data_IF_989162973088
#
_entry.id   IF_989162973088
#
_cell.length_a   1.000
_cell.length_b   1.000
_cell.length_c   1.000
_cell.angle_alpha   90.00
_cell.angle_beta   90.00
_cell.angle_gamma   90.00
#
_symmetry.space_group_name_H-M   'P 1'
#
loop_
_entity.id
_entity.type
_entity.pdbx_description
1 polymer ?
#
# COMPACT_ATOMS: atom_id res chain seq x y z
N UNK A 1 -6.85 5.49 -19.71
CA UNK A 1 -5.48 5.70 -20.43
C UNK A 1 -6.04 6.15 -21.67
N UNK A 2 -5.22 7.44 -22.58
CA UNK A 2 -6.13 7.77 -23.74
C UNK A 2 -4.43 7.80 -24.52
N UNK A 3 -4.91 6.71 -25.76
CA UNK A 3 -3.36 6.27 -26.53
C UNK A 3 -2.93 7.31 -27.34
N UNK A 4 -3.83 8.74 -27.71
CA UNK A 4 -3.73 10.00 -28.11
C UNK A 4 -2.72 10.95 -27.79
N UNK A 5 -3.05 11.12 -25.88
CA UNK A 5 -2.36 11.49 -25.18
C UNK A 5 -0.81 11.05 -24.93
N UNK A 6 0.05 12.25 -24.62
CA UNK A 6 1.22 12.12 -24.43
C UNK A 6 2.26 10.88 -23.20
N UNK A 7 0.90 11.55 -22.11
CA UNK A 7 1.09 10.45 -21.10
C UNK A 7 0.64 9.27 -21.32
N UNK A 8 0.29 8.60 -22.35
CA UNK A 8 0.14 7.35 -22.28
C UNK A 8 1.38 6.05 -21.95
N UNK A 9 2.53 6.88 -22.26
CA UNK A 9 3.40 6.39 -22.06
C UNK A 9 3.72 6.16 -20.84
N UNK A 10 3.51 6.91 -19.90
CA UNK A 10 3.84 6.88 -18.27
C UNK A 10 3.08 6.08 -17.27
N UNK A 11 1.85 6.46 -17.92
CA UNK A 11 0.05 6.03 -17.21
C UNK A 11 0.02 4.48 -17.76
N UNK A 12 0.47 4.22 -18.69
CA UNK A 12 0.48 2.45 -18.92
C UNK A 12 1.95 2.08 -18.69
N UNK A 13 2.76 2.55 -18.11
CA UNK A 13 3.74 2.21 -17.36
C UNK A 13 3.39 2.24 -15.98
N UNK A 14 2.93 2.97 -15.50
CA UNK A 14 2.24 3.00 -14.02
C UNK A 14 1.61 2.14 -13.79
N UNK A 15 0.28 1.97 -14.67
CA UNK A 15 -0.53 0.79 -14.59
C UNK A 15 0.00 -0.83 -14.31
N UNK A 16 0.67 -0.71 -15.44
CA UNK A 16 1.47 -2.32 -15.46
C UNK A 16 2.51 -2.65 -14.34
N UNK A 17 2.74 -1.65 -14.11
CA UNK A 17 3.61 -1.83 -12.54
C UNK A 17 3.26 -2.38 -11.31
N UNK A 18 2.22 -1.32 -11.43
CA UNK A 18 1.06 -2.10 -10.19
C UNK A 18 0.62 -3.39 -10.13
N UNK A 19 0.10 -3.72 -11.28
CA UNK A 19 0.22 -5.65 -11.93
C UNK A 19 1.14 -6.35 -11.61
N UNK A 20 2.55 -6.20 -11.80
CA UNK A 20 2.71 -7.40 -11.98
C UNK A 20 3.78 -6.65 -10.67
N UNK A 21 3.82 -7.74 -9.52
CA UNK A 21 4.16 -7.93 -8.56
C UNK A 21 5.60 -8.61 -8.55
N UNK A 22 6.46 -8.15 -8.81
CA UNK A 22 7.85 -8.74 -8.57
C UNK A 22 8.24 -9.51 -6.92
N UNK A 23 8.65 -10.49 -6.81
CA UNK A 23 9.41 -10.93 -6.33
C UNK A 23 11.35 -10.30 -6.29
N UNK A 24 12.05 -9.56 -5.27
CA UNK A 24 13.28 -9.32 -5.32
C UNK A 24 14.60 -10.40 -5.48
N UNK A 25 13.64 -11.09 -4.74
CA UNK A 25 14.81 -12.85 -5.19
C UNK A 25 14.64 -13.50 -5.67
N UNK A 26 13.69 -13.14 -6.71
CA UNK A 26 13.40 -14.13 -8.65
C UNK A 26 14.39 -13.40 -9.45
N UNK A 27 14.27 -14.13 -10.86
CA UNK A 27 14.74 -13.22 -11.89
C UNK A 27 13.77 -12.78 -12.41
N UNK A 28 14.13 -11.42 -12.17
CA UNK A 28 13.26 -10.01 -12.93
C UNK A 28 13.07 -10.35 -14.16
N UNK A 29 14.06 -10.89 -15.24
CA UNK A 29 13.88 -10.43 -16.61
C UNK A 29 12.22 -11.39 -16.81
N UNK A 30 11.58 -12.45 -16.66
CA UNK A 30 10.55 -12.68 -16.71
C UNK A 30 9.40 -11.39 -16.55
N UNK A 31 9.71 -10.87 -15.50
CA UNK A 31 8.28 -9.99 -14.54
C UNK A 31 8.56 -9.03 -15.71
N UNK A 32 9.89 -8.01 -15.91
CA UNK A 32 10.43 -7.26 -16.45
C UNK A 32 9.88 -7.25 -18.04
N UNK A 33 10.09 -8.53 -18.77
CA UNK A 33 9.50 -8.40 -20.13
C UNK A 33 8.20 -8.69 -20.21
N UNK A 34 7.30 -9.67 -19.33
CA UNK A 34 6.10 -9.29 -19.16
C UNK A 34 5.19 -7.79 -18.90
N UNK A 35 6.39 -7.27 -17.95
CA UNK A 35 5.34 -5.74 -17.92
C UNK A 35 5.48 -4.81 -19.61
N UNK A 36 6.56 -5.14 -20.09
CA UNK A 36 6.72 -4.87 -21.50
C UNK A 36 5.60 -5.27 -22.51
N UNK A 37 5.07 -6.12 -22.49
CA UNK A 37 4.18 -7.45 -23.29
C UNK A 37 2.71 -7.00 -22.35
N UNK A 38 2.94 -6.40 -22.13
CA UNK A 38 1.39 -6.13 -20.89
C UNK A 38 1.32 -4.57 -21.16
N UNK A 39 2.05 -3.67 -21.03
CA UNK A 39 1.85 -2.24 -21.61
C UNK A 39 1.83 -1.84 -23.04
N UNK A 40 2.15 -2.47 -23.79
CA UNK A 40 1.74 -2.79 -25.73
C UNK A 40 -0.11 -3.29 -25.28
N UNK A 41 -0.12 -4.60 -24.75
CA UNK A 41 -1.01 -4.75 -24.66
C UNK A 41 -2.50 -3.58 -24.10
N UNK A 42 -2.26 -3.11 -22.96
CA UNK A 42 -2.91 -2.17 -22.57
C UNK A 42 -3.34 -1.07 -23.22
N UNK A 43 -2.30 -0.44 -23.84
CA UNK A 43 -2.43 0.53 -25.09
C UNK A 43 -3.31 0.25 -26.60
N UNK A 44 -2.48 -0.95 -26.83
CA UNK A 44 -3.64 -1.53 -28.26
C UNK A 44 -5.14 -1.58 -27.45
N UNK A 45 -5.36 -2.21 -26.26
CA UNK A 45 -6.35 -2.24 -25.39
C UNK A 45 -7.68 -0.89 -25.94
N UNK A 46 -6.62 -0.29 -24.86
CA UNK A 46 -7.29 1.40 -24.98
C UNK A 46 -7.46 2.04 -26.28
N UNK A 47 -6.97 1.19 -27.70
CA UNK A 47 -7.37 1.79 -28.98
C UNK A 47 -8.62 1.71 -29.47
N UNK A 48 -9.06 0.50 -29.06
CA UNK A 48 -10.10 -0.33 -29.99
C UNK A 48 -11.61 0.14 -29.37
N UNK A 49 -12.39 -0.12 -30.16
CA UNK A 49 -13.93 0.51 -29.71
C UNK A 49 -14.21 0.10 -28.16
N UNK A 50 -15.32 1.35 -27.54
CA UNK A 50 -15.41 1.33 -26.19
C UNK A 50 -15.89 -0.02 -25.55
N UNK A 51 -16.70 -0.45 -26.45
CA UNK A 51 -17.37 -2.37 -25.80
C UNK A 51 -15.94 -2.99 -25.29
N UNK A 52 -15.20 -2.83 -26.17
CA UNK A 52 -13.60 -3.90 -25.91
C UNK A 52 -12.81 -3.01 -25.06
N UNK A 53 -12.89 -1.33 -25.01
CA UNK A 53 -12.10 -0.46 -23.52
C UNK A 53 -11.80 -1.16 -22.62
N UNK A 54 -11.51 -1.99 -22.38
CA UNK A 54 -11.27 -2.57 -20.66
C UNK A 54 -10.32 -3.22 -20.47
N UNK A 55 -9.56 -3.49 -19.21
CA UNK A 55 -9.02 -4.32 -19.00
C UNK A 55 -8.97 -6.00 -18.97
N UNK A 56 -10.24 -6.17 -19.10
CA UNK A 56 -10.31 -7.99 -19.29
C UNK A 56 -10.28 -8.06 -20.62
N UNK A 57 -10.14 -7.49 -21.63
CA UNK A 57 -9.78 -7.78 -22.75
C UNK A 57 -8.06 -7.93 -22.83
N UNK A 58 -6.94 -7.26 -22.18
CA UNK A 58 -5.97 -7.73 -22.08
C UNK A 58 -5.96 -9.05 -21.93
N UNK A 59 -6.60 -9.60 -20.71
CA UNK A 59 -6.76 -11.06 -20.17
C UNK A 59 -7.32 -12.23 -21.14
N UNK A 60 -8.47 -11.69 -21.87
CA UNK A 60 -9.08 -12.38 -23.48
C UNK A 60 -7.95 -12.78 -24.23
N UNK A 61 -7.02 -11.83 -24.96
CA UNK A 61 -6.00 -11.45 -25.83
C UNK A 61 -4.75 -12.72 -25.17
N UNK A 62 -4.42 -12.60 -24.25
CA UNK A 62 -3.84 -13.56 -23.70
C UNK A 62 -3.62 -14.80 -23.35
N UNK A 63 -5.28 -15.31 -23.58
CA UNK A 63 -5.79 -16.82 -23.06
C UNK A 63 -6.08 -16.85 -24.24
N UNK A 64 -5.99 -16.57 -25.61
CA UNK A 64 -6.93 -16.79 -26.73
C UNK A 64 -6.57 -17.61 -27.35
N UNK A 65 -5.22 -18.54 -26.84
CA UNK A 65 -4.71 -19.31 -27.96
C UNK A 65 -3.34 -18.99 -28.76
N UNK A 66 -2.75 -19.57 -29.02
CA UNK A 66 -1.09 -19.22 -29.77
C UNK A 66 -1.21 -18.43 -30.86
N UNK A 67 -2.16 -19.21 -32.13
CA UNK A 67 -2.41 -18.71 -33.29
C UNK A 67 -2.94 -17.16 -33.08
N UNK A 68 -4.16 -16.86 -32.15
CA UNK A 68 -4.83 -15.55 -32.18
C UNK A 68 -4.08 -14.59 -31.66
N UNK A 69 -3.36 -14.77 -30.38
CA UNK A 69 -2.46 -14.20 -29.56
C UNK A 69 -1.20 -13.56 -30.47
N UNK A 70 -0.58 -14.68 -31.25
CA UNK A 70 0.37 -14.41 -32.59
C UNK A 70 0.03 -13.14 -33.65
N UNK A 71 -1.41 -13.29 -33.94
CA UNK A 71 -1.81 -12.36 -35.13
C UNK A 71 -2.32 -11.34 -34.35
N UNK A 72 -2.88 -11.24 -32.90
CA UNK A 72 -2.04 -9.33 -32.82
C UNK A 72 -1.17 -9.34 -32.54
N UNK A 73 -0.25 -9.73 -32.34
CA UNK A 73 1.06 -8.65 -31.67
C UNK A 73 1.49 -8.59 -33.03
N UNK A 74 1.55 -9.22 -34.34
CA UNK A 74 1.98 -9.14 -35.13
C UNK A 74 1.03 -7.66 -36.09
N UNK A 75 -0.29 -7.41 -35.69
CA UNK A 75 -1.17 -6.53 -36.25
C UNK A 75 -0.87 -5.30 -35.21
N UNK A 76 -0.32 -5.48 -34.10
CA UNK A 76 0.39 -4.48 -33.04
C UNK A 76 1.68 -4.16 -33.53
N UNK A 77 2.88 -4.95 -33.96
CA UNK A 77 3.96 -4.75 -34.53
C UNK A 77 3.64 -3.82 -35.80
N UNK A 78 2.86 -3.68 -36.92
CA UNK A 78 2.71 -2.99 -37.64
C UNK A 78 1.60 -1.40 -37.61
N UNK A 79 1.25 -1.80 -36.11
CA UNK A 79 0.35 -0.13 -35.82
C UNK A 79 1.11 1.17 -35.51
N UNK A 80 2.58 1.28 -36.28
CA UNK A 80 3.05 2.28 -36.19
C UNK A 80 3.31 3.20 -35.12
N UNK A 81 2.96 4.10 -35.12
CA UNK A 81 2.75 5.65 -33.98
C UNK A 81 1.52 5.31 -32.85
N UNK A 82 1.08 4.11 -32.90
CA UNK A 82 0.23 4.11 -31.72
C UNK A 82 0.55 3.94 -30.41
N UNK A 83 0.31 4.71 -29.16
CA UNK A 83 0.54 5.32 -28.57
C UNK A 83 2.18 5.42 -28.52
N UNK A 84 2.32 6.60 -29.31
CA UNK A 84 3.63 6.83 -29.16
C UNK A 84 5.01 6.01 -29.52
N UNK A 85 4.32 4.99 -30.57
CA UNK A 85 5.02 3.69 -30.68
C UNK A 85 4.87 2.49 -29.80
N UNK A 86 4.23 3.02 -28.57
CA UNK A 86 4.32 1.73 -27.52
C UNK A 86 4.24 0.80 -27.87
N UNK A 87 3.06 0.68 -28.76
CA UNK A 87 2.32 -0.99 -28.90
C UNK A 87 3.07 -1.84 -30.12
N UNK A 88 3.84 -1.23 -31.25
CA UNK A 88 4.71 -1.70 -31.85
C UNK A 88 5.94 -2.06 -31.38
N UNK A 89 6.69 -1.12 -30.96
CA UNK A 89 7.63 -1.86 -29.89
C UNK A 89 7.48 -3.03 -29.01
N UNK A 90 6.56 -2.69 -28.25
CA UNK A 90 6.59 -4.06 -26.82
C UNK A 90 6.05 -5.25 -27.74
N UNK A 91 5.32 -5.33 -29.04
CA UNK A 91 5.23 -6.32 -30.13
C UNK A 91 6.42 -6.93 -30.63
N UNK A 92 7.14 -5.83 -31.08
CA UNK A 92 8.19 -5.94 -31.94
C UNK A 92 9.24 -6.88 -31.12
N UNK A 93 9.28 -6.37 -29.29
CA UNK A 93 10.45 -7.10 -28.35
C UNK A 93 9.34 -8.19 -28.13
N UNK A 94 8.53 -8.36 -28.62
CA UNK A 94 8.04 -10.12 -28.00
C UNK A 94 8.39 -10.58 -28.96
N UNK A 95 7.77 -10.59 -30.20
CA UNK A 95 8.09 -11.24 -31.44
C UNK A 95 9.43 -11.48 -31.59
N UNK A 96 10.55 -10.31 -31.04
CA UNK A 96 11.52 -11.06 -31.52
C UNK A 96 12.36 -12.15 -30.79
N UNK A 97 12.15 -12.54 -29.68
CA UNK A 97 12.14 -13.79 -28.48
C UNK A 97 12.37 -14.91 -29.31
N UNK A 98 13.12 -15.69 -28.59
CA UNK A 98 13.08 -17.16 -29.02
C UNK A 98 11.78 -18.29 -28.23
N UNK A 99 11.57 -18.92 -29.60
CA UNK A 99 10.11 -19.54 -28.38
C UNK A 99 10.11 -19.80 -26.94
N UNK A 100 11.34 -20.48 -26.67
CA UNK A 100 11.42 -20.37 -25.11
C UNK A 100 11.31 -19.74 -24.07
N UNK A 101 11.95 -18.06 -24.41
CA UNK A 101 11.84 -17.14 -23.93
C UNK A 101 10.32 -16.44 -23.92
N UNK A 102 9.78 -16.71 -25.07
CA UNK A 102 8.14 -16.27 -25.06
C UNK A 102 7.70 -16.69 -24.45
N UNK A 103 7.60 -18.18 -24.20
CA UNK A 103 6.55 -19.09 -23.37
C UNK A 103 7.02 -18.52 -21.92
N UNK A 104 7.74 -18.27 -21.77
CA UNK A 104 7.95 -18.12 -20.15
C UNK A 104 7.57 -15.98 -20.16
N UNK A 105 7.83 -15.30 -20.92
CA UNK A 105 6.91 -14.13 -20.50
C UNK A 105 5.54 -14.53 -20.49
N UNK A 106 5.26 -15.06 -21.60
CA UNK A 106 3.54 -15.38 -21.52
C UNK A 106 3.14 -15.67 -20.43
N UNK A 107 3.96 -16.95 -19.83
CA UNK A 107 3.57 -17.57 -18.36
C UNK A 107 3.70 -16.75 -17.37
N UNK A 108 4.86 -15.82 -17.35
CA UNK A 108 4.38 -14.18 -16.06
C UNK A 108 3.32 -13.34 -16.77
N UNK A 109 3.16 -13.17 -17.76
CA UNK A 109 2.02 -12.66 -17.97
C UNK A 109 0.20 -12.94 -17.20
N UNK A 110 0.26 -14.23 -18.41
CA UNK A 110 -0.79 -14.85 -17.63
C UNK A 110 -0.95 -15.09 -15.80
N UNK A 111 -0.08 -15.29 -15.64
CA UNK A 111 0.23 -15.37 -14.19
C UNK A 111 -0.14 -13.79 -13.11
N UNK A 112 0.33 -13.22 -13.91
CA UNK A 112 -0.08 -11.43 -13.29
C UNK A 112 -1.47 -10.78 -13.60
N UNK A 113 -2.17 -11.60 -14.39
CA UNK A 113 -3.53 -11.38 -15.06
C UNK A 113 -4.89 -12.39 -14.96
N UNK A 114 -4.44 -13.41 -13.37
CA UNK A 114 -5.15 -14.09 -13.56
C UNK A 114 -6.27 -13.53 -12.48
N UNK A 115 -6.28 -12.24 -11.48
CA UNK A 115 -7.33 -12.50 -11.29
C UNK A 115 -8.53 -11.57 -12.17
N UNK A 116 -8.09 -10.91 -13.07
CA UNK A 116 -9.27 -11.19 -14.45
C UNK A 116 -10.19 -12.10 -14.57
N UNK A 117 -10.05 -13.56 -13.94
CA UNK A 117 -10.22 -14.65 -14.29
C UNK A 117 -11.80 -14.42 -13.37
N UNK A 118 -11.59 -13.71 -12.31
CA UNK A 118 -12.94 -13.68 -11.16
C UNK A 118 -13.90 -12.89 -12.16
N UNK A 119 -15.30 -13.55 -12.14
CA UNK A 119 -16.09 -13.22 -12.88
C UNK A 119 -16.85 -11.52 -12.10
N UNK A 120 -16.54 -11.16 -11.17
CA UNK A 120 -17.35 -10.18 -10.38
C UNK A 120 -16.21 -9.12 -10.55
N UNK A 121 -15.19 -9.40 -10.72
CA UNK A 121 -14.08 -8.20 -11.17
C UNK A 121 -14.12 -7.99 -12.20
N UNK A 122 -14.23 -9.00 -13.04
CA UNK A 122 -14.08 -8.75 -14.94
C UNK A 122 -15.32 -7.75 -14.63
N UNK A 123 -16.70 -8.06 -14.13
CA UNK A 123 -17.80 -7.20 -14.68
C UNK A 123 -17.75 -5.69 -13.93
N UNK A 124 -16.92 -5.45 -13.17
CA UNK A 124 -16.67 -4.25 -12.29
C UNK A 124 -16.13 -3.29 -13.47
N UNK A 125 -14.94 -4.37 -13.85
CA UNK A 125 -14.03 -3.89 -15.24
C UNK A 125 -14.39 -3.24 -16.21
N UNK A 126 -15.98 -3.70 -16.82
CA UNK A 126 -16.11 -3.87 -18.25
C UNK A 126 -16.77 -1.56 -18.35
N UNK A 127 -16.85 -1.01 -17.31
CA UNK A 127 -17.44 0.21 -17.34
C UNK A 127 -16.65 1.01 -16.35
N UNK A 128 -16.64 2.92 -16.51
CA UNK A 128 -16.10 3.31 -15.29
C UNK A 128 -17.66 3.95 -15.08
N UNK A 129 -17.95 4.09 -13.60
CA UNK A 129 -19.00 5.14 -13.09
C UNK A 129 -18.70 6.51 -12.89
N UNK A 130 -17.65 6.86 -12.52
CA UNK A 130 -16.44 8.06 -12.60
C UNK A 130 -15.48 8.16 -13.52
N UNK A 131 -14.94 8.85 -13.17
CA UNK A 131 -13.59 9.23 -13.81
C UNK A 131 -12.39 9.92 -12.33
N UNK A 132 -11.58 9.05 -12.04
CA UNK A 132 -9.97 8.99 -11.47
C UNK A 132 -10.06 10.49 -11.80
N UNK A 133 -9.59 11.50 -12.68
CA UNK A 133 -9.42 12.53 -12.83
C UNK A 133 -10.08 13.98 -11.81
N UNK A 134 -11.39 12.97 -11.61
CA UNK A 134 -12.73 14.00 -10.88
C UNK A 134 -12.55 14.11 -8.97
N UNK A 135 -11.48 12.93 -8.90
CA UNK A 135 -11.26 13.11 -7.65
C UNK A 135 -10.46 14.18 -7.06
N UNK A 136 -9.84 15.21 -7.38
CA UNK A 136 -9.11 16.31 -6.92
C UNK A 136 -10.20 17.31 -7.31
N UNK A 137 -11.20 17.84 -8.36
CA UNK A 137 -12.51 18.51 -8.81
C UNK A 137 -13.70 18.21 -8.26
N UNK A 138 -14.02 17.44 -7.32
CA UNK A 138 -15.44 16.91 -7.19
C UNK A 138 -14.79 16.39 -5.46
N UNK A 139 -16.24 16.65 -4.85
CA UNK A 139 -16.45 15.59 -3.15
C UNK A 139 -17.16 14.47 -3.85
N UNK A 140 -15.99 13.05 -3.40
CA UNK A 140 -16.39 12.32 -3.50
C UNK A 140 -16.23 10.77 -2.64
N UNK A 141 -16.72 9.83 -2.52
CA UNK A 141 -15.64 8.84 -1.71
C UNK A 141 -15.93 7.53 -2.35
N UNK A 142 -14.87 6.77 -2.53
CA UNK A 142 -14.55 5.39 -3.20
C UNK A 142 -14.36 4.26 -2.25
N UNK A 143 -15.35 3.09 -1.80
CA UNK A 143 -14.89 2.46 -0.95
C UNK A 143 -14.89 0.85 -2.17
N UNK A 144 -13.23 0.60 -1.78
CA UNK A 144 -12.97 -0.65 -2.46
C UNK A 144 -13.56 -1.87 -1.31
N UNK A 145 -14.46 -2.80 -1.53
CA UNK A 145 -14.92 -3.59 -0.47
C UNK A 145 -14.48 -4.93 -1.03
N UNK A 146 -14.08 -5.77 -0.06
CA UNK A 146 -13.36 -7.04 -0.32
C UNK A 146 -13.51 -7.81 0.87
N UNK A 147 -13.80 -9.05 0.78
CA UNK A 147 -13.92 -10.06 1.64
C UNK A 147 -12.54 -10.56 2.01
N UNK A 148 -12.41 -10.75 3.07
CA UNK A 148 -10.83 -10.66 3.78
C UNK A 148 -10.06 -11.89 3.02
N UNK A 149 -10.76 -12.89 3.02
CA UNK A 149 -10.59 -14.47 2.19
C UNK A 149 -9.94 -14.47 0.88
N UNK A 150 -10.57 -12.98 -0.21
CA UNK A 150 -10.21 -12.30 -1.19
C UNK A 150 -9.05 -11.51 -1.11
N UNK A 151 -8.99 -10.84 -0.66
CA UNK A 151 -7.69 -9.44 -0.33
C UNK A 151 -6.52 -10.14 -1.30
N UNK A 152 -5.86 -11.46 -0.67
CA UNK A 152 -4.69 -11.80 -0.97
C UNK A 152 -4.39 -12.21 -2.68
N UNK A 153 -5.62 -13.09 -3.16
CA UNK A 153 -5.78 -13.39 -4.10
C UNK A 153 -6.33 -12.30 -5.39
N UNK A 154 -6.92 -10.93 -4.74
CA UNK A 154 -6.93 -10.08 -5.79
C UNK A 154 -6.42 -8.44 -5.35
N UNK A 155 -5.45 -8.60 -4.49
CA UNK A 155 -4.44 -7.70 -4.35
C UNK A 155 -4.43 -6.52 -5.86
N UNK A 156 -3.85 -7.38 -6.71
CA UNK A 156 -3.26 -6.85 -8.21
C UNK A 156 -4.48 -5.62 -8.28
N UNK A 157 -5.97 -6.02 -8.46
CA UNK A 157 -7.33 -5.20 -8.42
C UNK A 157 -6.89 -3.84 -7.71
N UNK A 158 -6.67 -4.18 -6.63
CA UNK A 158 -7.04 -2.69 -5.31
C UNK A 158 -6.09 -2.16 -5.47
N UNK A 159 -4.52 -3.05 -6.22
CA UNK A 159 -3.18 -2.04 -6.19
C UNK A 159 -2.98 -1.09 -8.09
N UNK A 160 -4.08 -1.57 -8.58
CA UNK A 160 -4.20 -1.28 -10.14
C UNK A 160 -4.81 -0.19 -9.81
N UNK A 161 -6.10 -0.20 -8.78
CA UNK A 161 -7.16 0.91 -8.31
C UNK A 161 -6.20 2.40 -7.82
N UNK A 162 -5.79 1.67 -6.77
CA UNK A 162 -4.91 2.83 -5.84
C UNK A 162 -3.31 3.70 -6.71
N UNK A 163 -3.10 2.69 -7.45
CA UNK A 163 -1.67 3.17 -8.29
C UNK A 163 -2.47 4.11 -9.15
N UNK A 164 -3.91 3.57 -9.96
CA UNK A 164 -4.46 4.82 -11.31
C UNK A 164 -5.18 5.82 -10.48
N UNK A 165 -5.55 5.87 -9.49
CA UNK A 165 -6.04 7.47 -8.20
C UNK A 165 -4.71 7.83 -7.59
N UNK A 166 -3.87 7.38 -7.46
CA UNK A 166 -2.29 8.17 -7.00
C UNK A 166 -2.00 8.93 -8.69
N UNK A 167 -2.04 8.19 -9.69
CA UNK A 167 -1.47 9.09 -10.82
C UNK A 167 -2.62 9.64 -11.00
N UNK A 168 -3.46 9.81 -11.20
CA UNK A 168 -4.54 10.66 -10.87
C UNK A 168 -4.38 12.01 -10.56
N UNK A 169 -4.28 11.74 -9.47
CA UNK A 169 -3.89 12.70 -8.28
C UNK A 169 -2.76 13.88 -8.88
N UNK A 170 -1.13 13.01 -9.20
CA UNK A 170 0.19 13.57 -9.34
C UNK A 170 0.08 14.31 -10.91
N UNK A 171 -0.80 13.51 -11.94
CA UNK A 171 -0.82 14.43 -12.92
C UNK A 171 -1.43 16.07 -12.96
N UNK A 172 -1.76 16.69 -11.92
CA UNK A 172 -2.72 17.34 -11.51
C UNK A 172 -1.83 18.19 -10.77
N UNK A 173 -1.40 19.77 -11.26
CA UNK A 173 -1.07 20.20 -10.28
C UNK A 173 -2.07 21.35 -9.79
N UNK A 174 -3.63 20.82 -9.73
CA UNK A 174 -4.73 21.49 -9.29
C UNK A 174 -4.76 21.07 -7.92
N UNK A 175 -5.05 22.49 -6.87
CA UNK A 175 -5.17 21.52 -5.21
C UNK A 175 -6.89 20.64 -5.16
N UNK A 176 -6.51 19.65 -4.08
CA UNK A 176 -8.29 19.05 -4.45
C UNK A 176 -9.34 19.89 -3.35
N UNK A 177 -10.37 20.07 -4.04
CA UNK A 177 -11.47 20.60 -3.20
C UNK A 177 -11.77 20.03 -2.18
N UNK A 178 -11.87 21.05 -0.90
CA UNK A 178 -12.20 20.37 0.25
C UNK A 178 -10.86 20.34 1.12
N UNK A 179 -9.42 19.83 0.53
CA UNK A 179 -8.64 19.77 1.46
C UNK A 179 -7.65 18.47 0.66
N UNK A 180 -6.74 17.56 1.44
CA UNK A 180 -6.47 16.87 0.36
C UNK A 180 -7.37 15.40 0.23
N UNK A 181 -7.19 14.47 -0.81
CA UNK A 181 -7.66 13.32 -1.22
C UNK A 181 -7.18 12.25 -0.45
N UNK A 182 -7.83 11.69 0.50
CA UNK A 182 -7.50 10.62 1.89
C UNK A 182 -7.81 9.27 1.40
N UNK A 183 -6.23 8.55 1.41
CA UNK A 183 -6.69 7.29 1.25
C UNK A 183 -6.21 6.02 2.64
N UNK A 184 -7.49 5.42 2.93
CA UNK A 184 -7.38 4.68 3.85
C UNK A 184 -7.32 3.02 3.83
N UNK A 185 -6.15 2.91 3.93
CA UNK A 185 -5.10 1.89 3.40
C UNK A 185 -5.43 0.69 4.13
N UNK A 186 -6.27 -0.43 4.96
CA UNK A 186 -6.65 -1.11 5.58
C UNK A 186 -5.50 -2.31 5.44
N UNK A 187 -5.16 -2.85 5.89
CA UNK A 187 -4.75 -4.06 5.60
C UNK A 187 -3.54 -3.90 4.84
N UNK A 188 -2.66 -2.93 4.66
CA UNK A 188 -1.84 -2.25 3.77
C UNK A 188 -0.84 -3.41 3.38
N UNK A 189 -0.19 -4.03 4.45
CA UNK A 189 1.08 -5.37 4.08
C UNK A 189 0.60 -5.99 2.81
N UNK A 190 -1.06 -6.57 3.03
CA UNK A 190 -1.39 -7.41 2.32
C UNK A 190 -1.54 -7.36 0.79
N UNK A 191 -1.78 -5.74 0.53
CA UNK A 191 -1.25 -5.23 -1.35
C UNK A 191 0.17 -5.59 -1.23
N UNK A 192 1.10 -6.58 -0.85
CA UNK A 192 2.24 -6.52 -1.29
C UNK A 192 3.05 -4.68 -1.32
N UNK A 193 4.28 -5.09 -1.76
CA UNK A 193 5.28 -3.69 -2.23
C UNK A 193 4.72 -3.16 -3.25
N UNK A 194 4.30 -1.62 -2.81
CA UNK A 194 3.54 -0.97 -3.66
C UNK A 194 5.18 0.24 -3.99
N UNK A 195 5.99 -0.22 -4.76
CA UNK A 195 6.72 1.06 -5.02
C UNK A 195 6.45 2.29 -4.98
N UNK A 196 5.19 2.89 -6.10
CA UNK A 196 5.42 4.28 -5.99
C UNK A 196 4.44 5.07 -4.52
N UNK A 197 4.14 3.90 -3.71
CA UNK A 197 3.49 4.16 -2.45
C UNK A 197 5.06 4.76 -1.52
N UNK A 198 5.58 3.64 -1.65
CA UNK A 198 7.34 3.38 -0.90
C UNK A 198 7.82 4.77 -1.62
N UNK A 199 8.02 5.04 -2.62
CA UNK A 199 8.70 6.41 -3.14
C UNK A 199 8.21 7.85 -2.72
N UNK A 200 6.89 7.37 -3.00
CA UNK A 200 6.14 9.00 -3.27
C UNK A 200 5.42 9.21 -1.52
N UNK A 201 5.52 8.63 -1.00
CA UNK A 201 5.06 9.14 0.80
C UNK A 201 5.37 10.16 1.09
N UNK A 202 6.51 10.40 0.92
CA UNK A 202 7.27 12.29 0.91
C UNK A 202 6.99 12.88 0.20
N UNK A 203 6.50 12.89 -1.09
CA UNK A 203 5.82 13.69 -2.08
C UNK A 203 4.31 14.01 -2.46
N UNK A 204 3.42 13.13 -2.43
CA UNK A 204 2.14 13.17 -2.71
C UNK A 204 1.79 14.06 -1.95
N UNK A 205 2.15 14.81 -0.40
CA UNK A 205 1.54 15.74 0.36
C UNK A 205 1.24 16.71 -1.10
N UNK A 206 2.97 17.19 -1.22
CA UNK A 206 2.19 18.56 -2.39
C UNK A 206 1.24 18.98 -3.61
N UNK A 207 0.76 17.39 -4.12
CA UNK A 207 -0.26 17.58 -4.51
C UNK A 207 -1.44 16.93 -4.81
N UNK A 208 -1.52 17.12 -2.94
CA UNK A 208 -2.67 17.26 -1.90
C UNK A 208 -3.57 15.53 -1.65
N UNK A 209 -2.19 14.33 -1.70
CA UNK A 209 -2.89 13.47 -1.13
C UNK A 209 -2.04 13.32 0.04
N UNK A 210 -2.78 12.42 1.08
CA UNK A 210 -2.55 12.06 2.07
C UNK A 210 -3.03 10.24 2.57
N UNK A 211 -1.73 10.13 3.25
CA UNK A 211 -2.28 8.48 3.33
C UNK A 211 -2.13 7.87 5.00
N UNK A 212 -3.38 7.18 5.24
CA UNK A 212 -4.03 6.63 6.49
C UNK A 212 -3.46 5.19 6.28
N UNK A 213 -2.42 4.66 6.52
CA UNK A 213 -1.84 3.05 6.46
C UNK A 213 -2.44 2.61 7.51
N UNK A 214 -2.83 0.94 7.60
CA UNK A 214 -3.19 0.47 9.03
C UNK A 214 -2.03 -0.86 8.82
N UNK A 215 -1.53 -1.29 10.27
CA UNK A 215 -0.88 -2.41 9.91
C UNK A 215 -1.28 -3.45 10.92
N UNK A 216 -1.71 -4.44 11.36
CA UNK A 216 -1.89 -5.34 12.67
C UNK A 216 0.11 -4.82 13.54
N UNK A 217 1.06 -5.11 12.86
CA UNK A 217 2.45 -4.87 13.63
C UNK A 217 3.20 -4.45 12.86
N UNK A 218 4.50 -3.77 13.25
CA UNK A 218 5.92 -3.26 12.74
C UNK A 218 6.37 -4.63 11.78
N UNK A 219 6.35 -5.87 12.26
CA UNK A 219 6.66 -7.01 11.56
C UNK A 219 6.07 -7.37 9.85
N UNK A 220 5.19 -6.91 10.11
CA UNK A 220 4.26 -7.22 8.21
C UNK A 220 4.69 -6.00 8.02
N UNK A 221 5.21 -4.92 8.23
CA UNK A 221 5.42 -3.77 7.46
C UNK A 221 6.95 -4.14 7.17
N UNK A 222 7.62 -4.16 7.82
CA UNK A 222 9.56 -4.71 7.73
C UNK A 222 9.54 -6.24 6.63
N UNK A 223 8.52 -6.92 6.55
CA UNK A 223 8.35 -8.27 5.81
C UNK A 223 8.20 -7.77 4.51
N UNK A 224 7.31 -6.55 4.21
CA UNK A 224 6.99 -6.31 3.07
C UNK A 224 8.07 -5.16 1.87
N UNK A 225 8.31 -3.99 3.04
CA UNK A 225 9.07 -2.74 2.75
C UNK A 225 10.48 -2.61 3.57
N UNK A 226 11.59 -3.24 2.63
CA UNK A 226 12.93 -2.90 2.81
C UNK A 226 13.27 -1.49 3.52
N UNK A 227 12.61 -0.50 3.19
CA UNK A 227 12.88 0.88 3.53
C UNK A 227 11.49 1.37 4.51
N UNK A 228 11.06 0.65 5.08
CA UNK A 228 9.92 0.22 6.02
C UNK A 228 10.10 1.86 7.36
N UNK A 229 11.17 1.94 7.80
CA UNK A 229 11.77 3.80 8.38
C UNK A 229 11.20 4.72 7.86
N UNK A 230 11.50 4.36 5.94
CA UNK A 230 10.81 5.96 5.53
C UNK A 230 9.33 6.22 5.59
N UNK A 231 8.27 5.04 6.32
CA UNK A 231 6.56 5.69 6.00
C UNK A 231 7.00 5.96 7.94
N UNK A 232 7.58 5.55 8.86
CA UNK A 232 7.36 6.27 10.34
C UNK A 232 8.12 7.65 10.06
N UNK A 233 9.04 7.91 9.46
CA UNK A 233 9.73 8.97 9.75
C UNK A 233 8.86 10.08 8.97
N UNK A 234 7.89 9.96 7.99
CA UNK A 234 7.36 11.01 7.23
C UNK A 234 5.77 10.69 7.63
N UNK A 235 5.68 10.11 8.95
CA UNK A 235 4.30 9.89 9.09
C UNK A 235 4.03 10.40 11.14
N UNK A 236 2.84 10.99 11.18
CA UNK A 236 2.86 10.74 12.65
C UNK A 236 2.34 9.28 12.82
N UNK A 237 2.17 8.71 14.14
CA UNK A 237 2.21 7.10 14.30
C UNK A 237 0.40 7.28 15.69
N UNK A 238 -0.26 6.10 15.09
CA UNK A 238 -0.68 5.79 16.19
C UNK A 238 -0.41 4.84 16.25
N UNK A 239 -0.58 4.11 17.75
CA UNK A 239 -0.64 2.63 18.29
C UNK A 239 -1.91 2.30 19.36
N UNK A 240 -2.84 1.41 18.53
CA UNK A 240 -3.87 1.33 19.21
C UNK A 240 -3.59 0.02 20.45
N UNK A 241 -3.15 -1.08 20.75
CA UNK A 241 -2.70 -1.95 21.43
C UNK A 241 -1.34 -2.79 20.82
N UNK A 242 -0.96 -3.48 20.79
CA UNK A 242 0.30 -4.50 20.30
C UNK A 242 0.25 -5.88 21.29
N UNK A 243 0.47 -6.83 20.77
CA UNK A 243 1.09 -8.14 21.03
C UNK A 243 2.08 -8.63 20.82
N UNK A 244 2.91 -7.61 19.82
CA UNK A 244 4.02 -7.72 18.96
C UNK A 244 4.97 -7.50 20.51
N UNK A 245 6.28 -8.35 20.77
CA UNK A 245 7.17 -7.73 21.52
C UNK A 245 7.93 -6.41 20.68
N UNK A 246 8.31 -6.91 19.80
CA UNK A 246 9.54 -6.30 18.54
C UNK A 246 8.92 -4.41 18.56
N UNK A 247 7.42 -4.47 18.33
CA UNK A 247 6.42 -3.51 18.39
C UNK A 247 6.70 -2.63 19.26
N UNK A 248 6.15 -3.24 20.73
CA UNK A 248 6.00 -2.70 22.00
C UNK A 248 7.77 -2.16 22.45
N UNK A 249 8.61 -2.58 22.00
CA UNK A 249 10.13 -2.72 22.21
C UNK A 249 10.33 -1.08 20.96
N UNK A 250 10.12 -1.21 20.40
CA UNK A 250 10.00 0.08 19.46
C UNK A 250 9.17 1.22 19.89
N UNK A 251 7.67 1.27 20.43
CA UNK A 251 7.42 2.46 21.07
C UNK A 251 7.78 2.49 22.38
N UNK A 252 8.43 1.78 23.64
CA UNK A 252 9.07 1.58 24.71
C UNK A 252 10.21 2.74 23.87
N UNK A 253 10.80 2.32 23.30
CA UNK A 253 12.14 3.55 22.51
C UNK A 253 12.17 4.57 22.68
N UNK A 254 10.72 5.06 21.40
CA UNK A 254 10.41 6.34 20.95
C UNK A 254 9.84 7.10 22.18
N UNK A 255 9.15 6.56 23.34
CA UNK A 255 9.03 7.61 24.74
C UNK A 255 10.11 8.00 25.11
N UNK A 256 11.52 7.51 25.29
CA UNK A 256 12.68 7.87 25.74
C UNK A 256 12.64 7.17 27.34
N UNK A 257 13.12 7.93 28.49
CA UNK A 257 13.71 7.94 29.48
C UNK A 257 13.47 8.49 30.22
N UNK A 258 12.79 7.99 31.86
CA UNK A 258 13.12 9.11 32.92
C UNK A 258 14.40 8.64 33.99
N UNK A 259 14.42 9.37 34.74
CA UNK A 259 15.58 9.37 35.94
C UNK A 259 14.56 9.31 36.62
N UNK A 260 14.83 8.26 37.37
CA UNK A 260 14.00 7.47 38.59
C UNK A 260 15.41 7.81 39.67
N UNK A 261 14.53 7.85 40.85
CA UNK A 261 15.27 7.95 42.33
C UNK A 261 14.84 7.12 43.34
N UNK A 262 15.87 6.33 43.77
CA UNK A 262 15.40 5.29 44.69
C UNK A 262 16.62 5.26 45.59
N UNK A 263 15.67 4.97 47.30
CA UNK A 263 16.73 5.58 48.40
C UNK A 263 17.07 4.09 48.66
N UNK A 264 18.56 3.47 48.86
CA UNK A 264 18.69 2.44 49.47
C UNK A 264 19.39 2.23 50.87
N UNK A 265 18.52 2.15 51.32
CA UNK A 265 18.93 2.07 52.81
C UNK A 265 19.71 0.48 53.51
N UNK A 266 21.44 0.82 53.60
CA UNK A 266 22.00 -0.10 54.49
C UNK A 266 22.28 -0.12 55.84
N UNK A 267 21.87 -1.15 56.77
CA UNK A 267 22.30 -1.05 57.96
C UNK A 267 23.21 -2.37 58.30
N UNK A 268 24.53 -1.68 58.83
CA UNK A 268 25.13 -2.22 59.09
C UNK A 268 25.34 -2.46 61.08
N UNK A 269 25.13 -3.59 61.43
CA UNK A 269 25.38 -4.07 63.38
C UNK A 269 26.42 -4.37 63.20
N UNK A 270 27.60 -3.50 63.80
CA UNK A 270 28.59 -3.68 64.94
C UNK A 270 28.66 -4.19 66.14
N UNK A 271 28.35 -4.93 66.67
CA UNK A 271 28.59 -5.41 68.10
C UNK A 271 27.70 -4.63 69.10
N UNK A 272 27.55 -4.02 69.98
CA UNK A 272 26.63 -3.73 71.24
C UNK A 272 26.37 -2.04 71.79
N UNK A 273 26.73 -1.29 70.47
CA UNK A 273 26.77 0.08 70.91
C UNK A 273 27.01 0.28 69.34
N UNK A 274 25.70 1.02 68.63
CA UNK A 274 25.28 1.67 67.54
C UNK A 274 24.99 1.19 66.15
N UNK A 275 23.72 1.19 66.07
CA UNK A 275 23.43 0.75 64.56
C UNK A 275 23.02 2.26 63.99
N UNK A 276 24.60 1.83 62.59
CA UNK A 276 24.67 3.25 61.89
C UNK A 276 23.82 2.77 60.42
N UNK A 277 22.54 3.94 60.10
CA UNK A 277 22.19 3.35 59.15
C UNK A 277 22.43 4.89 58.44
N UNK A 278 23.19 4.10 56.73
CA UNK A 278 23.09 5.04 55.73
C UNK A 278 22.71 4.95 54.97
N UNK A 279 22.11 6.45 54.62
CA UNK A 279 20.76 6.21 52.91
C UNK A 279 21.95 7.07 52.05
N UNK A 280 21.78 5.99 51.20
CA UNK A 280 22.31 6.64 49.56
C UNK A 280 21.38 6.68 48.29
N UNK A 281 21.42 8.09 48.01
CA UNK A 281 20.13 8.10 47.05
C UNK A 281 20.98 7.78 45.65
N UNK A 282 20.01 7.16 45.33
CA UNK A 282 20.88 6.41 43.68
C UNK A 282 20.17 6.61 42.77
N UNK A 283 20.45 6.88 41.54
CA UNK A 283 19.38 7.52 40.08
C UNK A 283 19.81 6.10 39.45
N UNK A 284 18.79 5.55 38.96
CA UNK A 284 18.46 5.04 37.60
C UNK A 284 17.77 5.50 36.52
N UNK A 285 18.20 5.20 34.75
CA UNK A 285 17.84 5.41 33.93
C UNK A 285 16.15 4.42 33.57
N UNK A 286 15.35 4.76 33.56
CA UNK A 286 14.25 3.92 33.23
C UNK A 286 13.22 4.10 32.41
N UNK A 287 12.82 3.62 31.34
CA UNK A 287 12.06 3.83 29.88
C UNK A 287 10.49 4.72 30.71
N UNK A 288 10.25 5.31 30.21
CA UNK A 288 8.38 5.88 30.54
C UNK A 288 7.63 4.57 30.41
N UNK A 289 7.54 3.86 29.54
CA UNK A 289 6.88 2.47 29.56
C UNK A 289 7.98 1.48 29.17
N UNK A 290 8.00 -0.21 29.59
CA UNK A 290 8.73 -0.63 29.52
C UNK A 290 7.47 -1.52 28.51
N UNK A 291 8.71 -2.34 27.56
CA UNK A 291 8.02 -3.21 26.49
C UNK A 291 6.66 -4.12 26.66
N UNK A 292 6.90 -4.45 28.35
CA UNK A 292 5.70 -5.59 29.20
C UNK A 292 4.78 -4.63 29.27
N UNK A 293 4.95 -2.93 29.64
CA UNK A 293 3.91 -1.73 30.11
C UNK A 293 2.77 -1.75 28.87
N UNK A 294 4.03 -1.87 27.67
CA UNK A 294 3.31 -1.07 26.17
C UNK A 294 2.12 -1.98 26.05
N UNK A 295 2.57 -3.15 26.51
CA UNK A 295 1.34 -4.71 25.78
C UNK A 295 0.30 -4.40 26.71
N UNK A 296 0.18 -4.12 27.61
CA UNK A 296 -0.88 -4.20 28.66
C UNK A 296 -1.58 -3.12 28.12
N UNK A 297 -1.43 -2.02 27.86
CA UNK A 297 -2.19 -0.70 27.44
C UNK A 297 -3.36 -1.43 26.33
N UNK A 298 -4.38 -1.85 26.53
CA UNK A 298 -5.50 -1.89 25.71
C UNK A 298 -6.37 -0.94 25.93
N UNK A 299 -6.75 -0.22 26.58
CA UNK A 299 -7.68 0.85 26.33
C UNK A 299 -7.14 2.42 25.64
N UNK A 300 -6.00 2.74 25.76
CA UNK A 300 -5.94 3.76 25.25
C UNK A 300 -4.96 3.88 24.25
N UNK A 301 -4.84 4.97 23.22
CA UNK A 301 -3.72 5.11 22.01
C UNK A 301 -2.70 5.94 21.92
N UNK A 302 -1.81 5.34 22.14
CA UNK A 302 -0.36 6.76 22.32
C UNK A 302 0.41 6.98 20.30
N UNK A 303 0.10 8.49 20.77
CA UNK A 303 0.55 8.81 19.28
C UNK A 303 1.58 9.76 19.51
N UNK A 304 2.33 9.83 18.57
CA UNK A 304 3.34 10.21 18.16
C UNK A 304 3.25 11.56 16.64
N UNK A 305 3.38 12.66 17.22
CA UNK A 305 3.55 13.59 16.29
C UNK A 305 4.53 14.06 16.18
N UNK A 306 5.42 14.26 14.97
CA UNK A 306 7.02 15.11 14.54
C UNK A 306 7.13 16.80 15.27
N UNK A 307 7.90 16.53 16.44
CA UNK A 307 8.23 17.47 16.96
C UNK A 307 7.40 17.89 18.70
N UNK A 308 6.51 17.03 18.64
CA UNK A 308 5.71 17.25 19.98
C UNK A 308 5.87 16.12 20.99
N UNK A 309 5.88 16.08 21.93
CA UNK A 309 5.59 15.08 22.84
C UNK A 309 4.70 14.37 22.76
N UNK A 310 5.34 12.89 23.27
CA UNK A 310 4.10 11.96 23.12
C UNK A 310 2.60 12.09 23.85
N UNK A 311 1.71 11.57 23.03
CA UNK A 311 0.71 12.08 23.48
C UNK A 311 -0.07 10.27 24.03
N UNK A 312 -0.70 10.32 25.51
CA UNK A 312 -1.53 9.13 26.06
C UNK A 312 -3.13 8.99 25.64
N UNK A 313 -4.11 8.83 24.93
CA UNK A 313 -5.39 9.16 24.61
C UNK A 313 -6.05 8.20 24.70
N UNK A 314 -7.70 8.33 25.21
CA UNK A 314 -8.50 7.42 25.28
C UNK A 314 -8.99 6.65 23.98
N UNK A 315 -9.30 5.19 23.64
CA UNK A 315 -9.63 5.05 22.53
C UNK A 315 -11.57 5.24 22.68
N UNK A 316 -12.03 5.82 21.29
CA UNK A 316 -13.10 6.49 20.84
C UNK A 316 -13.96 4.92 20.34
N UNK A 317 -14.87 4.29 20.77
CA UNK A 317 -15.46 3.47 20.31
C UNK A 317 -16.41 3.80 19.71
N UNK A 318 -17.11 3.53 18.60
CA UNK A 318 -18.74 4.22 17.66
C UNK A 318 -19.65 3.47 18.53
N UNK A 319 -19.12 2.67 19.42
CA UNK A 319 -20.55 1.61 19.41
C UNK A 319 -20.66 1.89 20.94
N UNK A 320 -19.67 2.72 21.74
CA UNK A 320 -20.24 3.08 22.99
C UNK A 320 -20.12 4.56 22.82
N UNK A 321 -20.16 5.22 22.02
CA UNK A 321 -19.90 7.12 22.03
C UNK A 321 -20.93 7.55 21.07
N UNK A 322 -22.14 8.18 21.55
CA UNK A 322 -23.23 8.54 21.10
C UNK A 322 -23.08 9.45 19.68
N UNK A 323 -21.86 10.27 19.74
CA UNK A 323 -21.74 11.49 18.63
C UNK A 323 -21.45 10.33 17.66
N UNK A 324 -21.12 9.14 17.62
CA UNK A 324 -20.71 8.65 16.29
C UNK A 324 -21.31 7.01 15.99
N UNK A 325 -22.63 6.93 16.96
CA UNK A 325 -23.36 5.71 16.68
C UNK A 325 -23.91 5.75 15.76
N UNK A 326 -24.81 7.16 15.50
CA UNK A 326 -25.54 7.71 14.49
C UNK A 326 -24.48 7.76 13.07
N UNK A 327 -23.67 8.02 13.44
CA UNK A 327 -23.22 7.99 11.85
C UNK A 327 -22.76 6.80 11.45
N UNK A 328 -22.66 5.44 11.99
CA UNK A 328 -22.51 3.80 11.69
C UNK A 328 -23.92 3.43 11.32
N UNK A 329 -23.92 2.55 10.44
CA UNK A 329 -24.86 2.06 9.76
C UNK A 329 -24.67 0.65 10.54
N UNK A 330 -25.99 -0.29 10.57
CA UNK A 330 -25.99 -1.12 11.54
C UNK A 330 -25.06 -2.79 10.71
N UNK A 331 -24.19 -3.03 11.67
CA UNK A 331 -22.96 -4.20 10.83
C UNK A 331 -23.98 -5.13 10.11
N UNK A 332 -23.61 -6.11 9.00
CA UNK A 332 -24.83 -6.74 8.84
C UNK A 332 -24.22 -7.99 8.75
N UNK A 333 -22.83 -7.78 9.98
CA UNK A 333 -22.53 -9.82 10.18
C UNK A 333 -22.60 -9.89 11.66
N UNK A 334 -23.39 -8.59 12.52
CA UNK A 334 -23.67 -8.86 13.77
C UNK A 334 -25.28 -8.11 14.40
N UNK A 335 -26.22 -8.58 13.72
CA UNK A 335 -27.50 -8.45 13.85
C UNK A 335 -28.20 -8.98 15.07
#
# INVERSE_FOLDING_TARGET
INPQSPDVVSESAALVEMLVVTDPKADQYWDDSAKDLLRGLVVYVASLPDELRNIGEVRKLLTSGEAVLMETLETMAESGDLGFGVVSRSANTFLSKADKDRSGVLSSALRHTSFLDDPRIAETLKRSDFNLSDIKSELMTVYLVMPPDKIAINNRFIRGFVGSALSAITSSNQQPLGGNVAFFLDEFAQLGRMQAIEDGISLVRGYGAAFWIYVQDLSQLKAVYPKWQTFLANSAKQFFATADFDTAKYISDMLGQRTEHYETTSSSSKGLIADTHSTSQNKHARNLLNPDEVMKIIDKNLVFIRGESPYKLDKISYLDDKTYQDLADPNPYHS
#
